data_IF_245067138848
#
_entry.id   IF_245067138848
#
_cell.length_a   1.000
_cell.length_b   1.000
_cell.length_c   1.000
_cell.angle_alpha   90.00
_cell.angle_beta   90.00
_cell.angle_gamma   90.00
#
_symmetry.space_group_name_H-M   'P 1'
#
loop_
_entity.id
_entity.type
_entity.pdbx_description
1 polymer ?
#
# COMPACT_ATOMS: atom_id res chain seq x y z
N UNK A 1 -26.66 2.06 7.90
CA UNK A 1 -26.57 1.99 6.22
C UNK A 1 -27.84 0.46 6.08
N UNK A 2 -27.73 0.86 4.97
CA UNK A 2 -29.08 -0.34 4.33
C UNK A 2 -29.12 -0.80 3.31
N UNK A 3 -28.95 -2.39 3.13
CA UNK A 3 -28.72 -2.80 1.73
C UNK A 3 -29.71 -2.80 0.50
N UNK A 4 -29.48 -2.21 -0.65
CA UNK A 4 -30.34 -1.34 -1.53
C UNK A 4 -30.29 -0.61 -1.52
N UNK A 5 -29.61 0.44 -0.34
CA UNK A 5 -29.73 1.85 -0.55
C UNK A 5 -28.61 2.66 -0.31
N UNK A 6 -28.04 3.35 -1.60
CA UNK A 6 -27.47 4.15 -1.76
C UNK A 6 -27.34 5.70 -1.02
N UNK A 7 -26.25 6.24 -0.64
CA UNK A 7 -26.38 7.76 -0.09
C UNK A 7 -25.01 8.20 0.82
N UNK A 8 -25.40 8.62 1.62
CA UNK A 8 -24.88 9.39 2.98
C UNK A 8 -24.83 8.33 4.18
N UNK A 9 -24.36 7.64 4.74
CA UNK A 9 -24.44 6.43 5.37
C UNK A 9 -23.91 7.38 7.26
N UNK A 10 -24.78 7.98 8.14
CA UNK A 10 -24.15 8.25 9.18
C UNK A 10 -23.65 6.67 10.33
N UNK A 11 -22.68 7.12 11.24
CA UNK A 11 -22.34 6.41 12.02
C UNK A 11 -23.40 6.64 13.24
N UNK A 12 -23.95 5.50 13.93
CA UNK A 12 -24.34 5.21 14.80
C UNK A 12 -23.72 5.49 16.63
N UNK A 13 -22.21 5.06 16.19
CA UNK A 13 -22.16 5.35 17.51
C UNK A 13 -21.05 6.05 17.37
N UNK A 14 -20.51 6.88 16.10
CA UNK A 14 -19.46 8.38 16.30
C UNK A 14 -20.18 9.30 15.03
N UNK A 15 -20.97 9.96 15.52
CA UNK A 15 -21.94 10.93 15.00
C UNK A 15 -21.10 11.77 13.90
N UNK A 16 -19.46 12.25 14.32
CA UNK A 16 -18.75 13.11 13.19
C UNK A 16 -18.65 11.98 12.24
N UNK A 17 -18.80 11.01 11.60
CA UNK A 17 -18.04 10.22 11.00
C UNK A 17 -19.45 9.87 9.95
N UNK A 18 -19.39 10.48 8.93
CA UNK A 18 -20.19 10.00 7.74
C UNK A 18 -19.76 9.35 5.95
N UNK A 19 -20.36 8.53 5.59
CA UNK A 19 -19.89 8.22 4.19
C UNK A 19 -20.65 8.03 3.13
N UNK A 20 -20.11 8.05 2.02
CA UNK A 20 -20.99 8.22 0.75
C UNK A 20 -20.45 6.42 0.19
N UNK A 21 -21.60 5.86 0.12
CA UNK A 21 -21.84 4.30 -0.71
C UNK A 21 -22.68 3.98 -1.12
N UNK A 22 -22.34 3.24 -2.06
CA UNK A 22 -23.32 2.71 -3.11
C UNK A 22 -24.09 1.86 -2.23
N UNK A 23 -25.29 0.96 -3.38
CA UNK A 23 -26.04 0.27 -2.48
C UNK A 23 -26.00 -1.36 -1.79
N UNK A 24 -24.55 -1.60 -2.02
CA UNK A 24 -23.66 -2.75 -1.91
C UNK A 24 -22.98 -1.95 -0.47
N UNK A 25 -22.67 -0.83 0.11
CA UNK A 25 -21.99 -0.33 1.37
C UNK A 25 -20.90 0.03 0.43
N UNK A 26 -20.43 -0.05 -0.51
CA UNK A 26 -19.08 0.22 -0.60
C UNK A 26 -19.11 1.34 -0.84
N UNK A 27 -17.76 2.80 0.44
CA UNK A 27 -17.37 3.76 -0.23
C UNK A 27 -16.53 3.98 -0.92
N UNK A 28 -16.63 4.80 -2.23
CA UNK A 28 -16.59 5.57 -3.45
C UNK A 28 -15.46 6.29 -3.19
N UNK A 29 -15.10 7.01 -1.89
CA UNK A 29 -13.97 7.56 -2.13
C UNK A 29 -12.50 7.11 -1.32
N UNK A 30 -13.18 6.05 -0.46
CA UNK A 30 -11.91 4.71 -0.19
C UNK A 30 -11.42 4.35 -1.52
N UNK A 31 -12.13 3.32 -2.15
CA UNK A 31 -12.00 2.79 -3.41
C UNK A 31 -11.24 4.06 -4.06
N UNK A 32 -11.16 5.13 -4.66
CA UNK A 32 -10.89 5.77 -5.21
C UNK A 32 -9.43 6.50 -4.68
N UNK A 33 -8.99 6.54 -3.57
CA UNK A 33 -8.09 7.04 -3.17
C UNK A 33 -7.16 6.16 -2.91
N UNK A 34 -7.28 5.03 -1.93
CA UNK A 34 -6.58 3.89 -1.76
C UNK A 34 -6.23 3.29 -2.92
N UNK A 35 -7.34 2.68 -3.51
CA UNK A 35 -7.06 2.04 -5.18
C UNK A 35 -6.50 2.98 -6.41
N UNK A 36 -5.91 4.02 -6.46
CA UNK A 36 -5.08 4.84 -6.72
C UNK A 36 -3.91 4.78 -6.21
N UNK A 37 -3.72 4.68 -4.68
CA UNK A 37 -2.43 4.92 -4.32
C UNK A 37 -1.57 3.43 -4.66
N UNK A 38 -2.33 1.90 -4.84
CA UNK A 38 -1.84 1.11 -5.31
C UNK A 38 -1.26 0.74 -7.03
N UNK A 39 -2.79 1.60 -7.60
CA UNK A 39 -2.95 1.24 -9.20
C UNK A 39 -1.60 2.24 -9.60
N UNK A 40 -1.65 3.60 -8.71
CA UNK A 40 -0.52 4.69 -9.62
C UNK A 40 0.72 4.38 -8.80
N UNK A 41 0.75 4.76 -7.85
CA UNK A 41 2.15 4.71 -6.66
C UNK A 41 3.02 3.78 -6.61
N UNK A 42 1.87 2.45 -5.78
CA UNK A 42 3.23 1.21 -6.03
C UNK A 42 3.01 0.84 -7.66
N UNK A 43 2.48 0.79 -8.18
CA UNK A 43 2.83 0.34 -9.37
C UNK A 43 4.18 1.44 -10.37
N UNK A 44 3.95 2.61 -10.04
CA UNK A 44 4.74 3.14 -10.46
C UNK A 44 6.28 3.08 -10.01
N UNK A 45 6.11 2.93 -8.67
CA UNK A 45 7.35 1.94 -7.56
C UNK A 45 8.40 1.35 -8.19
N UNK A 46 7.58 0.03 -7.90
CA UNK A 46 7.77 -1.25 -8.04
C UNK A 46 7.83 -2.21 -9.23
N UNK A 47 6.94 -1.64 -10.47
CA UNK A 47 6.94 -2.32 -11.63
C UNK A 47 7.31 -1.31 -13.29
N UNK A 48 7.45 0.09 -12.73
CA UNK A 48 7.99 0.95 -13.70
C UNK A 48 9.39 1.48 -13.45
N UNK A 49 9.49 2.11 -12.10
CA UNK A 49 10.81 3.12 -11.64
C UNK A 49 12.25 2.45 -11.41
N UNK A 50 11.74 1.33 -10.53
CA UNK A 50 12.54 -0.13 -10.01
C UNK A 50 12.97 -1.70 -11.06
N UNK A 51 12.02 -1.10 -12.09
CA UNK A 51 12.32 -1.92 -13.01
C UNK A 51 13.40 -1.93 -14.21
N UNK A 52 13.76 -2.58 -15.02
CA UNK A 52 14.96 -2.81 -15.95
C UNK A 52 14.59 -1.76 -16.77
N UNK A 53 13.47 -1.39 -17.33
CA UNK A 53 13.08 -0.34 -18.05
C UNK A 53 13.46 0.93 -17.71
N UNK A 54 14.33 1.55 -16.35
CA UNK A 54 14.74 2.75 -15.78
C UNK A 54 15.73 2.10 -14.87
N UNK A 55 15.79 1.09 -14.69
CA UNK A 55 17.22 0.84 -13.55
C UNK A 55 18.60 0.21 -15.27
N UNK A 56 18.09 0.14 -16.47
CA UNK A 56 19.12 -0.24 -16.95
C UNK A 56 19.50 0.65 -18.14
N UNK A 57 19.54 1.79 -17.72
CA UNK A 57 19.84 3.64 -18.28
C UNK A 57 20.95 3.76 -18.10
N UNK A 58 21.25 4.95 -18.58
CA UNK A 58 22.44 5.11 -17.93
C UNK A 58 23.28 6.12 -16.51
N UNK A 59 24.32 5.76 -16.25
CA UNK A 59 24.86 5.60 -14.70
C UNK A 59 26.15 6.72 -14.92
N UNK A 60 26.47 7.52 -16.05
CA UNK A 60 27.92 7.67 -15.98
C UNK A 60 27.85 9.26 -16.61
N UNK A 61 26.96 9.22 -17.09
CA UNK A 61 26.89 11.32 -17.92
C UNK A 61 25.92 11.74 -16.81
N UNK A 62 26.07 12.75 -16.65
CA UNK A 62 25.08 13.64 -15.86
C UNK A 62 24.06 14.36 -16.63
N UNK A 63 23.24 14.18 -16.57
CA UNK A 63 22.09 14.88 -17.41
C UNK A 63 22.14 16.13 -18.13
N UNK A 64 22.42 17.29 -17.03
CA UNK A 64 22.46 18.88 -17.47
C UNK A 64 23.68 19.24 -16.58
N UNK A 65 24.88 19.60 -16.75
CA UNK A 65 25.43 20.10 -15.74
C UNK A 65 25.52 21.94 -16.34
N UNK A 66 25.12 22.13 -17.35
CA UNK A 66 25.10 23.71 -17.65
C UNK A 66 23.59 24.45 -17.00
N UNK A 67 22.92 23.43 -16.74
CA UNK A 67 22.02 24.05 -15.55
C UNK A 67 21.43 23.02 -14.46
N UNK A 68 22.69 22.65 -13.69
CA UNK A 68 22.77 22.33 -12.46
C UNK A 68 21.95 21.14 -12.43
N UNK A 69 21.82 20.13 -13.38
CA UNK A 69 21.39 18.55 -13.25
C UNK A 69 22.44 18.10 -13.43
N UNK A 70 23.31 17.28 -11.93
CA UNK A 70 24.96 16.86 -11.93
C UNK A 70 23.89 15.23 -11.71
N UNK A 71 22.91 14.55 -11.59
CA UNK A 71 22.52 13.55 -11.48
C UNK A 71 22.45 12.48 -12.74
N UNK A 72 22.35 11.14 -12.79
CA UNK A 72 22.42 10.40 -13.64
C UNK A 72 20.97 10.12 -13.99
N UNK A 73 20.94 9.66 -15.47
CA UNK A 73 19.27 9.18 -15.49
C UNK A 73 18.96 8.28 -14.93
N UNK A 74 19.74 7.24 -14.42
CA UNK A 74 19.33 6.35 -12.91
C UNK A 74 18.80 6.39 -12.20
N UNK A 75 19.93 7.36 -11.12
CA UNK A 75 19.54 8.62 -10.72
C UNK A 75 18.54 9.22 -9.92
N UNK A 76 18.51 9.90 -11.36
CA UNK A 76 16.94 10.56 -11.39
C UNK A 76 15.78 9.70 -11.33
N UNK A 77 15.74 8.22 -11.99
CA UNK A 77 14.40 7.50 -12.14
C UNK A 77 14.42 6.52 -10.72
N UNK A 78 15.52 6.48 -9.79
CA UNK A 78 15.26 6.00 -8.53
C UNK A 78 14.77 7.22 -7.54
N UNK A 79 15.00 8.82 -7.91
CA UNK A 79 14.16 9.47 -7.15
C UNK A 79 13.15 9.83 -7.21
N UNK A 80 12.35 9.77 -8.47
CA UNK A 80 10.90 9.13 -9.42
C UNK A 80 10.43 7.96 -8.12
N UNK A 81 10.90 6.68 -8.70
CA UNK A 81 10.52 5.88 -7.54
C UNK A 81 10.16 6.47 -5.71
N UNK A 82 11.30 6.94 -5.74
CA UNK A 82 11.13 7.58 -3.94
C UNK A 82 10.02 8.37 -3.67
N UNK A 83 10.17 9.35 -4.55
CA UNK A 83 8.95 10.70 -4.94
C UNK A 83 7.41 9.88 -4.35
N UNK A 84 6.97 8.30 -5.30
CA UNK A 84 6.01 8.26 -5.15
C UNK A 84 5.74 7.36 -3.80
N UNK A 85 6.75 7.14 -3.36
CA UNK A 85 6.23 6.67 -1.97
C UNK A 85 5.75 7.91 -0.64
N UNK A 86 6.76 8.84 -0.73
CA UNK A 86 6.66 10.10 0.06
C UNK A 86 6.89 11.19 -0.49
N UNK A 87 6.44 12.25 -0.02
CA UNK A 87 6.92 13.40 -0.20
C UNK A 87 8.01 14.62 0.54
N UNK A 88 8.47 13.79 0.79
CA UNK A 88 9.83 14.50 2.13
C UNK A 88 11.01 13.43 1.62
N UNK A 89 11.86 14.56 1.32
CA UNK A 89 13.60 13.65 1.23
C UNK A 89 14.12 13.09 2.17
N UNK A 90 13.53 13.11 3.76
CA UNK A 90 14.44 12.76 5.08
C UNK A 90 13.21 11.81 5.69
N UNK A 91 12.52 10.86 5.03
CA UNK A 91 11.64 10.21 5.25
C UNK A 91 12.72 9.26 6.48
N UNK A 92 11.36 8.80 7.30
CA UNK A 92 10.56 9.02 8.23
C UNK A 92 10.49 10.08 9.36
N UNK A 93 11.95 11.13 9.02
CA UNK A 93 11.45 11.99 9.52
C UNK A 93 10.36 13.23 9.49
N UNK A 94 10.19 13.19 8.25
CA UNK A 94 9.16 14.04 7.80
C UNK A 94 8.37 13.00 6.40
N UNK A 95 6.94 13.34 5.70
CA UNK A 95 6.54 12.59 5.04
C UNK A 95 5.78 11.69 5.51
N UNK A 96 5.17 11.47 6.97
CA UNK A 96 4.47 10.31 7.45
C UNK A 96 3.14 10.77 7.52
N UNK A 97 2.75 11.82 6.91
CA UNK A 97 1.50 11.62 6.79
C UNK A 97 0.52 11.78 5.34
N UNK A 98 1.62 11.56 4.53
CA UNK A 98 0.46 11.15 3.16
C UNK A 98 0.55 10.03 2.82
N UNK A 99 -0.33 9.57 2.07
CA UNK A 99 -0.28 8.49 1.50
C UNK A 99 0.31 6.92 1.87
N UNK A 100 1.42 6.62 1.27
CA UNK A 100 1.92 5.20 1.20
C UNK A 100 2.92 5.70 2.69
N UNK A 101 3.70 6.98 2.61
CA UNK A 101 4.26 7.06 3.99
C UNK A 101 3.89 7.20 5.05
N UNK A 102 2.62 7.81 5.39
CA UNK A 102 1.89 7.39 6.10
C UNK A 102 1.64 6.23 6.85
N UNK A 103 0.61 5.47 5.81
CA UNK A 103 0.59 3.77 6.33
C UNK A 103 1.87 3.10 6.48
N UNK A 104 2.70 3.24 5.92
CA UNK A 104 3.96 2.65 6.56
C UNK A 104 4.30 3.17 8.28
N UNK A 105 4.22 4.62 8.16
CA UNK A 105 4.20 4.98 9.68
C UNK A 105 3.34 4.70 10.80
N UNK A 106 2.20 4.64 10.39
CA UNK A 106 1.37 4.00 11.13
C UNK A 106 1.42 2.72 11.51
N UNK A 107 2.00 1.76 10.87
CA UNK A 107 1.70 0.00 10.88
C UNK A 107 3.55 -0.31 11.48
N UNK A 108 4.57 1.04 11.84
CA UNK A 108 5.91 0.83 11.88
C UNK A 108 5.99 -0.06 12.70
N UNK A 109 5.27 0.21 14.47
CA UNK A 109 5.49 -0.58 15.53
C UNK A 109 5.36 -2.05 15.40
N UNK A 110 4.57 -1.99 14.34
CA UNK A 110 4.28 -3.78 13.75
C UNK A 110 5.20 -4.48 12.95
N UNK A 111 4.96 -3.77 11.80
CA UNK A 111 5.57 -4.43 10.61
C UNK A 111 7.36 -3.75 10.64
N UNK A 112 7.70 -2.54 10.90
CA UNK A 112 9.21 -2.27 10.81
C UNK A 112 9.15 -1.62 9.27
N UNK A 113 8.94 -1.66 8.36
CA UNK A 113 8.38 -1.15 7.17
C UNK A 113 9.05 0.19 6.72
N UNK A 114 8.57 1.14 7.67
CA UNK A 114 8.63 2.65 7.51
C UNK A 114 10.29 2.92 7.44
N UNK A 115 10.91 2.12 8.41
CA UNK A 115 12.31 2.40 8.58
C UNK A 115 13.20 1.51 7.52
N UNK A 116 12.69 0.34 7.20
CA UNK A 116 13.56 -0.31 6.64
C UNK A 116 13.49 -0.05 4.47
N UNK A 117 12.24 0.74 4.42
CA UNK A 117 11.80 1.77 3.17
C UNK A 117 12.76 2.31 2.78
N UNK A 118 12.66 3.57 3.79
CA UNK A 118 13.72 4.74 4.07
C UNK A 118 14.88 4.17 3.91
N UNK A 119 15.31 3.32 4.66
CA UNK A 119 16.86 2.89 4.41
C UNK A 119 17.20 1.94 3.54
N UNK A 120 16.01 1.13 2.31
CA UNK A 120 16.63 0.94 1.14
C UNK A 120 16.79 1.60 -0.06
N UNK A 121 15.77 2.89 0.50
CA UNK A 121 15.75 3.63 -0.76
C UNK A 121 16.86 4.97 -0.54
N UNK A 122 17.55 5.09 0.64
CA UNK A 122 18.86 5.70 0.47
C UNK A 122 19.74 5.02 0.62
N UNK A 123 19.98 4.00 1.16
CA UNK A 123 21.06 2.49 0.16
C UNK A 123 21.12 2.55 -1.43
N UNK A 124 20.23 2.32 -1.66
CA UNK A 124 20.48 1.86 -2.77
C UNK A 124 20.56 3.04 -3.97
N UNK A 125 20.28 4.70 -3.44
CA UNK A 125 20.72 5.78 -4.41
C UNK A 125 21.90 5.79 -3.86
N UNK A 126 22.72 5.58 -2.89
CA UNK A 126 24.18 5.57 -2.53
C UNK A 126 24.87 4.72 -3.28
N UNK A 127 24.25 3.08 -3.64
CA UNK A 127 25.01 2.90 -4.43
C UNK A 127 24.90 3.07 -5.97
N UNK A 128 23.82 3.62 -6.56
CA UNK A 128 24.10 4.14 -7.62
C UNK A 128 24.84 5.03 -8.05
N UNK A 129 25.02 5.91 -7.01
CA UNK A 129 26.39 6.88 -7.19
C UNK A 129 27.71 6.34 -6.76
N UNK A 130 27.73 5.40 -6.36
CA UNK A 130 29.00 4.72 -6.11
C UNK A 130 29.17 3.22 -7.34
N UNK A 131 28.45 2.86 -8.58
CA UNK A 131 28.59 2.15 -9.31
C UNK A 131 28.13 0.81 -9.11
N UNK A 132 27.66 0.52 -7.13
CA UNK A 132 27.49 -0.45 -6.48
C UNK A 132 26.36 -1.49 -7.19
N UNK A 133 25.94 -2.02 -8.34
CA UNK A 133 24.82 -2.11 -9.08
C UNK A 133 23.96 -3.28 -8.26
N UNK A 134 25.09 -4.60 -7.99
CA UNK A 134 24.58 -5.34 -7.26
C UNK A 134 23.63 -5.39 -5.96
N UNK A 135 24.31 -4.13 -5.14
CA UNK A 135 23.64 -3.43 -3.87
C UNK A 135 22.28 -2.80 -3.92
N UNK A 136 22.72 -2.00 -5.27
CA UNK A 136 21.08 -1.55 -6.06
C UNK A 136 19.79 -2.25 -6.14
N UNK A 137 20.15 -3.60 -6.74
CA UNK A 137 19.29 -4.54 -7.31
C UNK A 137 19.00 -5.49 -6.12
N UNK A 138 19.94 -5.60 -4.97
CA UNK A 138 19.49 -6.21 -3.37
C UNK A 138 18.57 -5.05 -2.51
N UNK A 139 18.63 -3.61 -2.49
CA UNK A 139 17.56 -2.49 -2.26
C UNK A 139 16.16 -2.88 -3.09
N UNK A 140 16.37 -2.94 -4.31
CA UNK A 140 15.25 -2.93 -5.17
C UNK A 140 14.66 -3.95 -4.16
N UNK A 141 15.26 -5.58 -4.43
CA UNK A 141 14.00 -6.81 -3.53
C UNK A 141 13.65 -6.53 -2.43
N UNK A 142 14.32 -5.56 -1.66
CA UNK A 142 13.63 -5.19 0.17
C UNK A 142 12.63 -4.35 -0.01
N UNK A 143 12.40 -3.31 -1.26
CA UNK A 143 11.64 -2.25 -1.21
C UNK A 143 10.39 -2.99 -2.05
N UNK A 144 10.25 -3.59 -2.62
CA UNK A 144 9.23 -4.39 -3.18
C UNK A 144 8.60 -5.59 -2.25
N UNK A 145 9.47 -6.52 -1.43
CA UNK A 145 9.48 -7.01 -0.29
C UNK A 145 8.59 -5.89 0.90
N UNK A 146 8.69 -4.81 1.25
CA UNK A 146 8.41 -4.10 2.23
C UNK A 146 6.77 -3.50 1.37
N UNK A 147 7.13 -2.95 0.53
CA UNK A 147 5.68 -2.79 0.00
C UNK A 147 4.58 -4.17 0.32
N UNK A 148 4.59 -5.28 0.09
CA UNK A 148 4.11 -5.78 0.41
C UNK A 148 3.59 -6.35 1.40
N UNK A 149 4.47 -6.17 2.48
CA UNK A 149 4.22 -6.36 3.43
C UNK A 149 3.59 -5.44 4.42
N UNK A 150 3.46 -4.08 3.67
CA UNK A 150 3.10 -2.82 4.22
C UNK A 150 1.03 -2.23 3.71
N UNK A 151 1.23 -3.12 2.64
CA UNK A 151 0.08 -2.96 1.87
C UNK A 151 -0.81 -4.07 2.13
N UNK A 152 -0.31 -5.49 2.44
CA UNK A 152 -1.35 -6.13 3.07
C UNK A 152 -1.36 -6.41 4.59
N UNK A 153 -0.52 -5.77 5.50
CA UNK A 153 -0.51 -5.05 6.85
C UNK A 153 -1.46 -4.56 6.74
N UNK A 154 -1.85 -3.39 6.07
CA UNK A 154 -2.48 -2.26 6.26
C UNK A 154 -3.85 -2.62 6.44
N UNK A 155 -3.98 -3.75 5.05
CA UNK A 155 -5.59 -4.79 4.55
C UNK A 155 -6.07 -5.33 5.85
N UNK A 156 -4.77 -6.19 6.42
CA UNK A 156 -5.41 -7.01 7.90
C UNK A 156 -5.50 -5.77 8.84
N UNK A 157 -5.21 -4.85 8.96
CA UNK A 157 -5.79 -4.08 10.04
C UNK A 157 -7.18 -3.75 9.71
N UNK A 158 -7.23 -3.03 8.21
CA UNK A 158 -8.82 -2.36 8.51
C UNK A 158 -9.91 -4.09 8.18
N UNK A 159 -9.74 -5.78 8.17
CA UNK A 159 -10.27 -6.17 8.45
C UNK A 159 -10.39 -6.56 9.65
N UNK A 160 -9.50 -6.08 10.84
CA UNK A 160 -9.70 -6.13 12.04
C UNK A 160 -10.75 -4.81 12.35
N UNK A 161 -10.12 -3.58 11.95
CA UNK A 161 -11.29 -2.69 12.60
C UNK A 161 -12.21 -2.95 12.33
N UNK A 162 -12.86 -3.70 10.74
CA UNK A 162 -14.40 -3.97 10.30
C UNK A 162 -14.69 -4.89 11.14
N UNK A 163 -14.27 -6.02 11.79
CA UNK A 163 -14.70 -7.06 12.87
C UNK A 163 -15.12 -5.92 13.99
N UNK A 164 -14.16 -4.86 14.60
CA UNK A 164 -14.76 -4.79 15.92
C UNK A 164 -15.83 -3.39 15.68
N UNK A 165 -16.03 -2.65 14.33
CA UNK A 165 -16.90 -2.16 14.16
C UNK A 165 -18.01 -2.56 13.66
N UNK A 166 -18.14 -3.79 13.73
CA UNK A 166 -18.90 -5.01 12.63
C UNK A 166 -20.81 -4.35 13.48
N UNK A 167 -20.83 -3.93 14.37
CA UNK A 167 -22.56 -3.36 14.71
C UNK A 167 -22.58 -1.88 14.22
N UNK A 168 -21.28 -1.08 13.19
CA UNK A 168 -22.13 -0.23 12.96
C UNK A 168 -21.52 0.06 11.26
N UNK A 169 -22.88 0.13 10.62
CA UNK A 169 -22.62 -0.31 8.98
C UNK A 169 -21.68 0.81 8.82
N UNK A 170 -21.67 2.23 9.13
CA UNK A 170 -20.81 3.06 8.34
C UNK A 170 -19.29 2.91 8.23
N UNK A 171 -18.98 2.76 9.78
CA UNK A 171 -17.66 2.65 9.67
C UNK A 171 -17.21 0.55 9.71
N UNK A 172 -18.33 -0.14 9.48
CA UNK A 172 -17.79 -1.40 8.88
C UNK A 172 -17.06 -1.47 7.55
N UNK A 173 -18.39 -0.29 6.96
CA UNK A 173 -18.22 -0.61 5.69
C UNK A 173 -17.26 0.54 4.95
N UNK A 174 -16.73 1.12 5.70
CA UNK A 174 -15.46 2.15 5.50
C UNK A 174 -14.56 1.84 5.48
N UNK A 175 -13.89 0.54 6.92
CA UNK A 175 -13.09 0.02 7.01
C UNK A 175 -12.98 -1.32 5.78
N UNK A 176 -13.92 -2.15 5.16
CA UNK A 176 -13.67 -3.11 4.33
C UNK A 176 -13.69 -2.44 2.80
N UNK A 177 -13.96 -0.86 2.53
CA UNK A 177 -13.49 -0.03 1.42
C UNK A 177 -12.43 0.16 1.61
N UNK A 178 -11.51 0.61 2.61
CA UNK A 178 -9.71 0.35 2.51
C UNK A 178 -9.17 -0.67 2.47
N UNK A 179 -9.76 -1.86 2.88
CA UNK A 179 -9.33 -3.09 3.22
C UNK A 179 -9.33 -3.83 1.84
N UNK A 180 -10.66 -3.86 1.12
CA UNK A 180 -10.77 -4.31 -0.47
C UNK A 180 -9.39 -3.53 -1.32
N UNK A 181 -8.91 -1.82 -1.18
CA UNK A 181 -8.13 -1.48 -2.02
C UNK A 181 -7.07 -1.84 -1.78
N UNK A 182 -6.72 -2.18 -0.45
CA UNK A 182 -5.25 -2.38 0.04
C UNK A 182 -4.87 -3.73 -0.23
N UNK A 183 -5.51 -4.69 -0.83
CA UNK A 183 -5.97 -5.92 -1.19
C UNK A 183 -5.21 -6.05 -2.49
N UNK A 184 -5.93 -4.95 -3.49
CA UNK A 184 -6.40 -4.89 -4.66
C UNK A 184 -4.65 -4.25 -4.88
N UNK A 185 -3.93 -3.08 -3.78
CA UNK A 185 -2.82 -3.17 -4.33
C UNK A 185 -1.61 -3.90 -4.90
N UNK A 186 -1.76 -5.33 -3.95
CA UNK A 186 -1.13 -6.31 -3.64
C UNK A 186 -0.15 -6.76 -5.41
N UNK A 187 -1.58 -6.44 -6.31
CA UNK A 187 -0.99 -7.57 -7.60
C UNK A 187 0.16 -6.47 -8.73
N UNK A 188 0.29 -5.27 -8.13
CA UNK A 188 1.07 -3.98 -8.72
C UNK A 188 2.74 -4.38 -8.44
N UNK A 189 3.02 -4.92 -7.64
CA UNK A 189 4.47 -5.23 -6.87
C UNK A 189 4.79 -6.31 -7.69
N UNK A 190 6.11 -5.78 -7.84
CA UNK A 190 6.67 -7.20 -8.93
C UNK A 190 7.29 -7.99 -8.07
N UNK A 191 6.99 -9.30 -8.14
CA UNK A 191 7.47 -10.74 -7.41
C UNK A 191 6.59 -10.37 -6.35
N UNK A 192 5.23 -10.25 -6.25
CA UNK A 192 3.99 -10.37 -4.98
C UNK A 192 4.02 -11.88 -4.74
N UNK A 193 3.90 -11.92 -3.28
CA UNK A 193 3.24 -13.43 -2.92
C UNK A 193 1.76 -13.43 -3.26
N UNK A 194 0.84 -12.24 -3.06
CA UNK A 194 -0.49 -12.15 -3.82
C UNK A 194 -0.68 -12.27 -5.24
N UNK A 195 -0.65 -12.64 -6.70
CA UNK A 195 -0.84 -12.34 -7.70
C UNK A 195 -2.34 -11.71 -7.93
N UNK A 196 -2.50 -11.70 -8.79
CA UNK A 196 -3.91 -11.19 -9.25
C UNK A 196 -4.85 -12.28 -9.14
N UNK A 197 -4.62 -13.70 -9.13
CA UNK A 197 -5.59 -14.63 -9.30
C UNK A 197 -5.90 -15.20 -7.69
N UNK A 198 -4.95 -14.54 -7.02
CA UNK A 198 -5.03 -14.36 -5.10
C UNK A 198 -6.18 -13.09 -4.37
N UNK A 199 -5.53 -12.21 -5.30
CA UNK A 199 -6.50 -11.13 -4.87
C UNK A 199 -8.35 -10.87 -5.24
N UNK A 200 -8.09 -11.53 -6.58
CA UNK A 200 -9.56 -12.16 -7.32
C UNK A 200 -9.98 -13.28 -6.17
N UNK A 201 -9.44 -13.96 -5.58
CA UNK A 201 -9.90 -15.14 -4.52
C UNK A 201 -10.22 -14.64 -3.03
N UNK A 202 -9.52 -14.00 -2.83
CA UNK A 202 -9.43 -12.82 -1.48
C UNK A 202 -11.14 -12.40 -1.51
N UNK A 203 -10.70 -11.54 -2.62
CA UNK A 203 -12.53 -9.91 -2.81
C UNK A 203 -13.76 -11.53 -3.28
N UNK A 204 -13.34 -12.12 -3.67
CA UNK A 204 -14.73 -13.32 -3.95
C UNK A 204 -14.97 -13.81 -3.00
N UNK A 205 -14.23 -14.45 -1.63
CA UNK A 205 -14.26 -14.44 -0.49
C UNK A 205 -15.11 -13.56 0.40
N UNK A 206 -14.37 -12.54 0.61
CA UNK A 206 -14.76 -11.42 1.54
C UNK A 206 -16.25 -10.92 1.16
N UNK A 207 -16.76 -10.86 -0.73
CA UNK A 207 -17.85 -10.84 -1.23
C UNK A 207 -18.13 -8.96 -1.53
N UNK A 208 -18.81 -8.68 -2.27
CA UNK A 208 -18.92 -6.79 -2.84
C UNK A 208 -20.04 -6.72 -1.90
N UNK A 209 -21.20 -7.56 -1.35
CA UNK A 209 -22.11 -6.87 -1.04
C UNK A 209 -21.87 -6.80 0.72
N UNK A 210 -21.42 -5.69 1.56
CA UNK A 210 -20.90 -5.33 2.72
C UNK A 210 -22.17 -5.39 4.03
N UNK A 211 -23.30 -5.75 3.26
CA UNK A 211 -24.82 -5.82 3.86
C UNK A 211 -24.50 -7.28 4.54
N UNK A 212 -24.09 -8.23 3.60
CA UNK A 212 -23.81 -9.45 3.88
C UNK A 212 -22.94 -10.29 4.39
N UNK A 213 -21.81 -9.44 4.78
CA UNK A 213 -20.62 -9.90 5.16
C UNK A 213 -20.80 -10.75 6.82
N UNK A 214 -19.86 -11.78 7.14
CA UNK A 214 -20.13 -12.01 8.51
C UNK A 214 -18.80 -11.95 8.98
N UNK A 215 -18.80 -11.38 10.85
CA UNK A 215 -17.53 -11.69 10.82
C UNK A 215 -16.59 -12.62 10.58
N UNK A 216 -16.89 -14.36 10.81
CA UNK A 216 -16.43 -15.08 10.56
C UNK A 216 -15.55 -14.78 8.78
N UNK A 217 -16.38 -14.29 7.89
CA UNK A 217 -15.94 -14.00 6.47
C UNK A 217 -14.28 -13.49 6.34
N UNK A 218 -15.14 -12.77 7.01
CA UNK A 218 -13.69 -11.52 7.05
C UNK A 218 -12.42 -11.65 7.94
N UNK A 219 -12.89 -12.81 9.17
CA UNK A 219 -11.46 -13.23 9.67
C UNK A 219 -10.83 -14.12 9.11
N UNK A 220 -11.85 -15.02 7.92
CA UNK A 220 -11.48 -15.99 6.87
C UNK A 220 -10.54 -15.20 6.12
N UNK A 221 -10.89 -14.47 5.28
CA UNK A 221 -9.88 -13.33 4.30
C UNK A 221 -8.93 -13.00 5.05
N UNK A 222 -8.65 -12.62 6.20
CA UNK A 222 -7.44 -12.09 7.04
C UNK A 222 -6.39 -12.75 7.21
N UNK A 223 -6.93 -13.99 7.76
CA UNK A 223 -5.95 -15.14 8.08
C UNK A 223 -5.43 -15.59 7.01
N UNK A 224 -6.10 -15.81 5.90
CA UNK A 224 -5.21 -16.11 4.56
C UNK A 224 -4.77 -14.94 3.97
N UNK A 225 -4.70 -13.98 3.55
CA UNK A 225 -4.18 -12.86 3.51
C UNK A 225 -3.20 -12.77 4.13
N UNK A 226 -2.87 -13.50 5.61
CA UNK A 226 -1.89 -12.98 6.68
C UNK A 226 -0.97 -14.15 6.42
N UNK A 227 -1.20 -15.32 6.07
CA UNK A 227 -0.39 -16.56 5.48
C UNK A 227 -0.02 -16.28 4.22
N UNK A 228 -0.83 -15.71 3.43
CA UNK A 228 -0.12 -15.66 1.82
C UNK A 228 1.69 -14.89 2.18
N UNK A 229 1.41 -13.80 3.22
CA UNK A 229 2.19 -12.40 2.91
C UNK A 229 2.82 -12.49 4.09
N UNK A 230 2.97 -14.09 4.76
CA UNK A 230 3.76 -14.49 6.06
C UNK A 230 3.92 -13.35 7.23
N UNK A 231 2.19 -13.17 7.30
CA UNK A 231 2.29 -11.96 8.54
C UNK A 231 1.57 -12.52 9.87
N UNK A 232 0.91 -13.85 9.32
CA UNK A 232 0.33 -14.71 10.78
C UNK A 232 0.90 -14.30 12.13
N UNK A 233 2.36 -14.40 12.32
CA UNK A 233 2.42 -13.80 13.99
C UNK A 233 1.84 -12.71 14.48
N UNK A 234 1.77 -11.81 13.18
CA UNK A 234 1.63 -10.21 13.09
C UNK A 234 -0.15 -9.96 12.94
N UNK A 235 -0.97 -11.11 12.93
CA UNK A 235 -2.62 -10.48 12.01
C UNK A 235 -3.35 -10.00 13.03
N UNK A 236 -3.31 -10.74 14.21
CA UNK A 236 -4.37 -9.79 15.31
C UNK A 236 -3.51 -8.62 16.17
N UNK A 237 -2.41 -8.20 15.73
CA UNK A 237 -1.59 -6.78 16.81
C UNK A 237 -2.01 -5.55 15.63
N UNK A 238 -2.39 -6.11 14.07
CA UNK A 238 -2.09 -5.33 13.20
C UNK A 238 -3.86 -4.69 12.83
#
# INVERSE_FOLDING_TARGET
GAMGQAGVVLSTTNPSKQYLQDAQGQEWTQLIEKGLMGACFIYNISSVYLASGKMDVDNTTPEDPSNGKYYTEMEHHWDEAYGYFTDAVDYPTNGTNRFWGKYANSREEVLGSATKLGEAFRLGRAAISNDVMAVRDAQIAVINTELERLAAGTAIHYLNDAVSDFGDDALRNHELSEAKAFIQALQFIVGTSVPTAEVEHLLEDLGEDYYNVTTATILEVRDELAALTGLTDKADQL
#
